data_IF_154768654647
#
_entry.id   IF_154768654647
#
_cell.length_a   1.000
_cell.length_b   1.000
_cell.length_c   1.000
_cell.angle_alpha   90.00
_cell.angle_beta   90.00
_cell.angle_gamma   90.00
#
_symmetry.space_group_name_H-M   'P 1'
#
loop_
_entity.id
_entity.type
_entity.pdbx_description
1 polymer ?
#
# COMPACT_ATOMS: atom_id res chain seq x y z
N UNK A 1 -24.50 29.03 0.30
CA UNK A 1 -24.33 28.76 -1.57
C UNK A 1 -23.58 28.44 -2.09
N UNK A 2 -23.53 27.44 -2.74
CA UNK A 2 -22.08 26.90 -3.66
C UNK A 2 -22.21 24.83 -3.08
N UNK A 3 -23.28 24.46 -3.74
CA UNK A 3 -23.18 24.01 -4.90
C UNK A 3 -22.15 22.49 -5.01
N UNK A 4 -22.54 21.33 -4.46
CA UNK A 4 -22.49 20.32 -4.53
C UNK A 4 -23.12 20.06 -5.72
N UNK A 5 -22.07 18.75 -7.18
CA UNK A 5 -22.75 18.22 -7.92
C UNK A 5 -21.34 17.45 -8.52
N UNK A 6 -21.82 16.04 -9.26
CA UNK A 6 -22.57 15.37 -9.01
C UNK A 6 -22.32 14.08 -9.14
N UNK A 7 -22.65 13.02 -8.11
CA UNK A 7 -22.48 11.87 -8.59
C UNK A 7 -23.19 11.02 -9.73
N UNK A 8 -22.85 10.87 -10.81
CA UNK A 8 -23.19 9.29 -11.54
C UNK A 8 -23.07 8.29 -10.89
N UNK A 9 -24.82 7.81 -10.91
CA UNK A 9 -25.33 6.61 -10.59
C UNK A 9 -25.69 5.69 -11.54
N UNK A 10 -24.60 5.06 -11.91
CA UNK A 10 -24.82 4.26 -12.50
C UNK A 10 -25.11 2.46 -12.07
N UNK A 11 -26.32 1.31 -12.68
CA UNK A 11 -26.70 0.53 -11.98
C UNK A 11 -26.15 -0.56 -11.53
N UNK A 12 -26.81 -1.16 -10.31
CA UNK A 12 -26.79 -2.38 -9.96
C UNK A 12 -27.38 -3.53 -11.04
N UNK A 13 -26.37 -4.03 -10.65
CA UNK A 13 -26.35 -5.34 -11.41
C UNK A 13 -24.49 -5.91 -11.66
N UNK A 14 -24.26 -7.21 -11.37
CA UNK A 14 -24.37 -8.45 -10.81
C UNK A 14 -23.16 -8.68 -9.23
N UNK A 15 -23.50 -8.89 -7.96
CA UNK A 15 -23.21 -9.32 -7.02
C UNK A 15 -22.68 -10.67 -7.17
N UNK A 16 -21.74 -11.04 -6.95
CA UNK A 16 -21.00 -12.58 -6.99
C UNK A 16 -20.56 -12.92 -8.13
N UNK A 17 -18.98 -13.07 -8.28
CA UNK A 17 -17.66 -13.85 -8.83
C UNK A 17 -16.46 -13.25 -8.40
N UNK A 18 -16.19 -12.65 -7.45
CA UNK A 18 -15.10 -11.77 -7.66
C UNK A 18 -14.16 -12.86 -6.23
N UNK A 19 -14.66 -13.29 -5.43
CA UNK A 19 -13.97 -14.75 -4.71
C UNK A 19 -13.23 -15.95 -4.87
N UNK A 20 -12.12 -15.29 -6.31
CA UNK A 20 -11.60 -16.61 -6.61
C UNK A 20 -10.34 -16.75 -7.54
N UNK A 21 -9.20 -15.34 -7.57
CA UNK A 21 -8.30 -15.43 -8.03
C UNK A 21 -7.02 -16.04 -7.32
N UNK A 22 -6.88 -16.72 -7.16
CA UNK A 22 -5.11 -17.76 -6.95
C UNK A 22 -4.27 -17.48 -7.47
N UNK A 23 -3.28 -16.07 -6.84
CA UNK A 23 -1.98 -16.01 -8.27
C UNK A 23 -1.12 -16.97 -9.04
N UNK A 24 -2.01 -17.79 -9.97
CA UNK A 24 -1.37 -18.95 -10.37
C UNK A 24 -0.61 -18.47 -11.84
N UNK A 25 0.38 -18.99 -12.05
CA UNK A 25 0.84 -17.90 -13.54
C UNK A 25 0.42 -18.52 -14.58
N UNK A 26 0.49 -18.15 -16.17
CA UNK A 26 0.77 -18.40 -17.10
C UNK A 26 -0.82 -18.04 -18.30
N UNK A 27 -0.98 -16.87 -18.17
CA UNK A 27 -1.90 -16.15 -19.13
C UNK A 27 -0.80 -15.27 -19.72
N UNK A 28 -0.77 -15.79 -21.38
CA UNK A 28 0.19 -14.89 -22.22
C UNK A 28 -0.97 -14.37 -23.07
N UNK A 29 -1.19 -12.98 -22.89
CA UNK A 29 -2.21 -12.28 -23.76
C UNK A 29 -2.20 -12.78 -24.91
N UNK A 30 -3.87 -13.16 -25.79
CA UNK A 30 -4.28 -12.94 -26.96
C UNK A 30 -3.95 -12.02 -27.46
N UNK A 31 -2.92 -12.01 -28.50
CA UNK A 31 -2.85 -11.07 -29.72
C UNK A 31 -4.27 -11.64 -30.66
N UNK A 32 -4.63 -10.21 -30.63
CA UNK A 32 -6.18 -10.05 -32.09
C UNK A 32 -5.22 -8.99 -33.27
N UNK A 33 -4.73 -9.84 -33.83
CA UNK A 33 -4.50 -9.37 -35.50
C UNK A 33 -5.67 -9.33 -36.17
N UNK A 34 -5.87 -8.47 -36.60
CA UNK A 34 -7.09 -7.95 -37.92
C UNK A 34 -6.80 -6.50 -38.41
N UNK A 35 -5.98 -6.46 -39.52
CA UNK A 35 -5.98 -5.93 -40.82
C UNK A 35 -5.89 -6.88 -42.26
N UNK A 36 -6.64 -7.23 -41.99
CA UNK A 36 -6.66 -7.99 -43.72
C UNK A 36 -6.56 -6.86 -45.21
N UNK A 37 -5.67 -7.03 -46.04
CA UNK A 37 -5.97 -6.46 -47.05
C UNK A 37 -5.66 -7.54 -47.98
N UNK A 38 -6.05 -7.38 -49.04
CA UNK A 38 -5.42 -9.04 -50.46
C UNK A 38 -5.00 -8.15 -51.21
N UNK A 39 -3.69 -9.04 -51.88
CA UNK A 39 -3.12 -8.80 -52.84
C UNK A 39 -3.74 -8.75 -53.93
N UNK A 40 -3.59 -7.54 -54.86
CA UNK A 40 -3.10 -8.13 -56.34
C UNK A 40 -2.34 -6.84 -56.73
N UNK A 41 -0.76 -6.51 -57.27
CA UNK A 41 -0.64 -6.17 -58.93
C UNK A 41 0.30 -4.76 -58.87
N UNK A 42 1.16 -5.26 -59.10
CA UNK A 42 2.08 -4.22 -60.26
C UNK A 42 3.33 -3.22 -59.54
N UNK A 43 4.22 -3.18 -59.94
CA UNK A 43 5.68 -2.44 -60.78
C UNK A 43 6.38 -1.73 -59.47
N UNK A 44 8.15 -2.31 -60.11
CA UNK A 44 8.78 -1.87 -58.90
C UNK A 44 9.84 -0.57 -59.36
N UNK A 45 10.69 -0.12 -58.36
CA UNK A 45 11.95 0.35 -58.58
C UNK A 45 12.66 -0.04 -57.15
N UNK A 46 14.11 -0.21 -57.69
CA UNK A 46 14.87 -0.50 -55.58
C UNK A 46 15.31 0.96 -55.37
N UNK A 47 15.08 1.41 -54.04
CA UNK A 47 16.14 2.13 -53.28
C UNK A 47 16.30 0.83 -52.26
N UNK A 48 17.95 1.65 -51.94
CA UNK A 48 18.54 1.31 -51.26
C UNK A 48 18.91 1.26 -49.64
N UNK A 49 19.63 0.79 -48.90
CA UNK A 49 19.73 0.98 -47.67
C UNK A 49 19.57 2.12 -46.73
N UNK A 50 19.11 2.27 -45.53
CA UNK A 50 19.44 3.66 -44.98
C UNK A 50 19.10 3.35 -43.44
N UNK A 51 20.44 3.16 -42.76
CA UNK A 51 20.44 2.69 -41.15
C UNK A 51 19.95 4.92 -40.58
N UNK A 52 19.56 4.76 -39.75
CA UNK A 52 19.20 5.72 -38.18
C UNK A 52 17.80 5.98 -38.41
N UNK A 53 17.90 5.43 -36.86
CA UNK A 53 17.57 6.09 -35.63
C UNK A 53 17.06 7.00 -35.08
N UNK A 54 15.85 6.95 -33.94
CA UNK A 54 15.25 8.01 -33.17
C UNK A 54 13.59 7.89 -33.47
N UNK A 55 13.50 6.69 -32.47
CA UNK A 55 12.08 6.66 -31.92
C UNK A 55 11.59 6.19 -30.68
N UNK A 56 12.53 6.85 -29.73
CA UNK A 56 12.10 6.86 -28.14
C UNK A 56 10.67 6.95 -28.05
N UNK A 57 10.24 5.82 -28.52
CA UNK A 57 8.76 5.31 -27.81
C UNK A 57 8.43 6.14 -25.93
N UNK A 58 8.48 6.94 -25.25
CA UNK A 58 7.90 7.07 -24.41
C UNK A 58 8.36 5.77 -23.08
N UNK A 59 9.34 4.68 -22.91
CA UNK A 59 8.84 3.98 -22.38
C UNK A 59 7.66 3.82 -21.14
N UNK A 60 6.31 3.14 -21.44
CA UNK A 60 5.05 3.39 -20.90
C UNK A 60 5.29 3.18 -19.45
N UNK A 61 5.43 4.46 -18.43
CA UNK A 61 5.82 4.45 -16.95
C UNK A 61 4.42 3.18 -16.71
N UNK A 62 4.65 2.23 -16.77
CA UNK A 62 3.04 1.34 -15.88
C UNK A 62 2.84 1.93 -14.76
N UNK A 63 1.75 1.80 -14.54
CA UNK A 63 1.19 2.72 -13.10
C UNK A 63 1.69 1.47 -12.02
N UNK A 64 1.99 2.16 -11.41
CA UNK A 64 2.25 1.08 -9.91
C UNK A 64 1.68 0.53 -9.33
N UNK A 65 1.39 -0.85 -9.15
CA UNK A 65 0.24 -1.77 -8.55
C UNK A 65 0.10 -1.36 -7.37
N UNK A 66 -1.56 -0.93 -7.15
CA UNK A 66 -2.36 -0.52 -5.99
C UNK A 66 -3.04 -1.66 -5.44
N UNK A 67 -2.71 -2.08 -4.27
CA UNK A 67 -3.33 -2.89 -3.61
C UNK A 67 -4.27 -2.11 -2.40
N UNK A 68 -5.02 -2.25 -2.26
CA UNK A 68 -6.17 -1.54 -1.47
C UNK A 68 -6.77 -2.98 -0.25
N UNK A 69 -6.77 -3.14 1.05
CA UNK A 69 -6.91 -3.79 1.83
C UNK A 69 -7.92 -3.15 2.90
N UNK A 70 -8.91 -3.67 2.98
CA UNK A 70 -9.82 -3.06 3.83
C UNK A 70 -10.06 -4.20 5.17
N UNK A 71 -9.54 -4.00 6.43
CA UNK A 71 -9.59 -4.80 7.79
C UNK A 71 -9.04 -6.12 7.31
N UNK A 72 -7.40 -6.17 6.39
CA UNK A 72 -6.82 -7.94 6.26
C UNK A 72 -6.70 -8.78 7.65
N UNK A 73 -6.78 -9.63 7.29
CA UNK A 73 -5.63 -10.71 8.23
C UNK A 73 -4.27 -10.21 7.64
N UNK A 74 -3.64 -10.98 9.00
CA UNK A 74 -2.31 -11.02 8.76
C UNK A 74 -1.69 -11.86 7.37
N UNK A 75 -1.67 -12.95 7.69
CA UNK A 75 -1.56 -13.37 6.24
C UNK A 75 -1.98 -13.11 4.98
N UNK A 76 -3.42 -11.92 4.90
CA UNK A 76 -3.69 -11.04 3.67
C UNK A 76 -2.21 -9.89 3.49
N UNK A 77 -1.98 -9.50 4.55
CA UNK A 77 -1.31 -8.01 4.30
C UNK A 77 0.32 -8.99 3.90
N UNK A 78 0.37 -9.89 4.40
CA UNK A 78 1.89 -10.89 3.45
C UNK A 78 1.96 -11.79 2.02
N UNK A 79 0.89 -11.95 2.51
CA UNK A 79 0.67 -12.72 0.99
C UNK A 79 0.44 -11.80 0.08
N UNK A 80 -0.08 -10.25 -0.13
CA UNK A 80 -0.40 -8.96 -1.35
C UNK A 80 1.11 -8.88 -1.02
N UNK A 81 1.92 -8.16 -0.25
CA UNK A 81 3.25 -7.66 0.31
C UNK A 81 4.47 -8.38 -0.32
N UNK A 82 4.49 -9.72 -0.31
CA UNK A 82 4.87 -10.35 -1.33
C UNK A 82 4.91 -10.46 -2.94
N UNK A 83 3.84 -10.66 -3.22
CA UNK A 83 3.23 -10.90 -4.42
C UNK A 83 3.78 -9.75 -5.35
N UNK A 84 3.67 -7.80 -4.34
CA UNK A 84 4.00 -6.61 -4.51
C UNK A 84 5.78 -6.87 -5.19
N UNK A 85 6.50 -7.39 -3.60
CA UNK A 85 7.62 -7.55 -4.20
C UNK A 85 8.18 -8.46 -5.10
N UNK A 86 8.02 -9.26 -5.88
CA UNK A 86 8.17 -10.68 -6.38
C UNK A 86 7.98 -9.45 -7.82
N UNK A 87 6.48 -8.86 -7.89
CA UNK A 87 6.60 -8.37 -9.23
C UNK A 87 7.19 -6.75 -9.49
N UNK A 88 8.15 -6.80 -8.47
CA UNK A 88 8.53 -5.21 -8.45
C UNK A 88 10.05 -5.45 -9.56
N UNK A 89 9.77 -4.27 -10.64
CA UNK A 89 11.10 -4.24 -11.53
C UNK A 89 12.56 -3.82 -11.09
N UNK A 90 13.28 -4.43 -11.55
CA UNK A 90 15.08 -3.98 -10.82
C UNK A 90 15.02 -2.59 -10.37
N UNK A 91 14.10 -1.45 -11.12
CA UNK A 91 13.96 -0.01 -10.30
C UNK A 91 13.12 0.34 -9.49
N UNK A 92 12.08 -0.62 -9.26
CA UNK A 92 11.17 -0.17 -9.07
C UNK A 92 11.02 0.02 -6.91
N UNK A 93 10.29 0.61 -6.40
CA UNK A 93 9.94 0.67 -4.78
C UNK A 93 9.00 0.48 -4.44
N UNK A 94 8.86 -0.41 -3.10
CA UNK A 94 7.59 -0.87 -2.24
C UNK A 94 7.21 0.33 -1.65
N UNK A 95 5.50 1.00 -1.29
CA UNK A 95 4.85 1.64 -0.52
C UNK A 95 3.94 0.67 -0.07
N UNK A 96 4.19 0.73 1.58
CA UNK A 96 3.25 0.25 2.47
C UNK A 96 2.49 1.63 3.36
N UNK A 97 1.65 1.78 3.15
CA UNK A 97 0.41 2.49 4.06
C UNK A 97 0.00 1.66 4.76
N UNK A 98 -0.27 1.74 6.42
CA UNK A 98 -0.65 1.57 7.60
C UNK A 98 -1.81 2.44 7.89
N UNK A 99 -2.44 1.97 8.22
CA UNK A 99 -3.63 2.51 9.34
C UNK A 99 -4.47 1.60 9.66
N UNK A 100 -4.33 1.52 11.20
CA UNK A 100 -4.52 0.60 12.23
C UNK A 100 -4.06 0.91 13.90
N UNK A 101 -5.13 0.23 14.88
CA UNK A 101 -4.78 0.29 15.99
C UNK A 101 -3.01 -0.87 16.42
N UNK A 102 -2.79 0.13 17.26
CA UNK A 102 -1.76 -0.65 17.72
C UNK A 102 -1.66 -1.71 18.96
N UNK A 103 -0.87 -2.95 18.68
CA UNK A 103 -0.74 -3.97 19.55
C UNK A 103 0.46 -3.60 20.60
N UNK A 104 0.14 -3.58 21.96
CA UNK A 104 1.65 -3.23 22.89
C UNK A 104 1.85 -4.33 24.03
N UNK A 105 2.97 -4.64 23.45
CA UNK A 105 3.92 -5.75 24.70
C UNK A 105 3.78 -4.97 25.91
N UNK A 106 3.42 -6.47 27.16
CA UNK A 106 3.90 -5.65 28.33
C UNK A 106 5.23 -5.94 28.80
N UNK A 107 6.18 -6.75 27.76
CA UNK A 107 7.41 -7.05 27.96
C UNK A 107 8.83 -5.87 28.73
N UNK A 108 9.27 -6.58 29.98
CA UNK A 108 9.84 -5.08 30.80
C UNK A 108 11.72 -5.14 30.35
N UNK A 109 11.93 -6.22 29.21
CA UNK A 109 13.05 -6.35 28.92
C UNK A 109 13.01 -6.73 27.49
N UNK A 110 13.21 -5.74 26.28
CA UNK A 110 13.01 -6.24 25.07
C UNK A 110 14.35 -6.97 24.66
N UNK A 111 14.32 -7.83 24.47
CA UNK A 111 15.63 -8.82 23.76
C UNK A 111 15.64 -8.38 22.24
N UNK A 112 14.43 -8.80 21.38
CA UNK A 112 14.19 -8.26 19.88
C UNK A 112 13.41 -7.11 20.24
N UNK A 113 14.04 -5.77 19.19
CA UNK A 113 12.88 -5.23 18.91
C UNK A 113 11.88 -5.24 17.97
N UNK A 114 12.44 -6.28 17.16
CA UNK A 114 11.46 -6.20 15.98
C UNK A 114 10.37 -7.31 16.37
N UNK A 115 9.72 -7.59 17.61
CA UNK A 115 8.69 -8.41 18.37
C UNK A 115 8.23 -7.95 19.61
N UNK A 116 9.18 -7.93 20.28
CA UNK A 116 9.17 -7.47 21.96
C UNK A 116 8.21 -6.10 22.28
N UNK A 117 8.15 -5.06 21.27
CA UNK A 117 7.66 -3.89 21.61
C UNK A 117 6.10 -3.79 21.36
N UNK A 118 5.88 -4.86 20.31
CA UNK A 118 4.41 -5.06 20.01
C UNK A 118 4.24 -4.47 18.38
N UNK A 119 2.98 -4.49 17.93
CA UNK A 119 3.40 -4.26 15.98
C UNK A 119 1.82 -3.28 16.13
N UNK A 120 1.27 -3.55 14.76
CA UNK A 120 -0.06 -2.96 14.48
C UNK A 120 -1.21 -4.08 14.31
N UNK A 121 -2.21 -4.20 14.46
CA UNK A 121 -3.68 -4.87 14.66
C UNK A 121 -4.09 -5.26 13.29
N UNK A 122 -4.21 -6.39 13.14
CA UNK A 122 -4.92 -7.40 11.66
C UNK A 122 -5.89 -7.60 12.20
N UNK A 123 -7.02 -7.94 11.15
CA UNK A 123 -8.06 -9.12 11.53
C UNK A 123 -8.15 -9.99 11.55
N UNK A 124 -9.02 -10.43 12.88
CA UNK A 124 -8.88 -11.85 13.15
C UNK A 124 -10.50 -12.31 12.43
N UNK A 125 -10.28 -13.47 11.37
CA UNK A 125 -11.37 -14.05 10.71
C UNK A 125 -12.33 -14.89 11.96
N UNK A 126 -11.78 -14.78 12.94
CA UNK A 126 -12.40 -15.93 14.05
C UNK A 126 -13.39 -15.44 14.71
N UNK A 127 -14.71 -16.19 13.80
CA UNK A 127 -16.09 -16.01 14.85
C UNK A 127 -15.70 -16.16 16.50
N UNK A 128 -16.73 -15.79 17.59
CA UNK A 128 -16.98 -15.53 18.14
C UNK A 128 -17.28 -16.79 19.09
N UNK A 129 -16.59 -17.42 20.28
CA UNK A 129 -16.77 -18.13 21.05
C UNK A 129 -15.48 -19.13 21.29
N UNK A 130 -14.98 -18.42 22.99
CA UNK A 130 -14.63 -19.19 24.25
C UNK A 130 -13.51 -18.64 24.83
N UNK A 131 -14.23 -17.97 26.07
CA UNK A 131 -13.45 -17.73 26.74
C UNK A 131 -12.72 -18.57 27.44
N UNK A 132 -11.46 -18.72 27.30
CA UNK A 132 -10.40 -18.98 27.99
C UNK A 132 -9.07 -18.80 28.33
N UNK A 133 -8.71 -18.31 29.42
CA UNK A 133 -7.60 -17.68 30.01
C UNK A 133 -6.25 -18.16 29.95
N UNK A 134 -5.63 -18.63 28.59
CA UNK A 134 -4.61 -18.65 27.78
C UNK A 134 -3.85 -18.31 27.07
N UNK A 135 -4.28 -16.97 26.80
CA UNK A 135 -4.62 -16.30 25.49
C UNK A 135 -3.06 -15.35 24.92
N UNK A 136 -1.88 -15.08 25.82
CA UNK A 136 -0.64 -14.61 25.39
C UNK A 136 -0.64 -14.49 24.09
N UNK A 137 -0.19 -16.04 23.63
CA UNK A 137 -0.02 -16.75 22.55
C UNK A 137 -0.53 -16.31 21.14
N UNK A 138 -2.16 -16.22 21.01
CA UNK A 138 -2.78 -16.59 20.38
C UNK A 138 -3.46 -14.77 19.67
N UNK A 139 -2.74 -13.89 20.86
CA UNK A 139 -2.96 -12.24 20.53
C UNK A 139 -1.88 -11.84 19.45
N UNK A 140 -0.94 -12.19 19.43
CA UNK A 140 0.40 -12.22 18.85
C UNK A 140 -0.10 -12.49 17.27
N UNK A 141 -0.58 -13.52 16.82
CA UNK A 141 -0.65 -14.08 15.52
C UNK A 141 -1.33 -12.67 14.46
N UNK A 142 -2.41 -12.02 15.57
CA UNK A 142 -3.23 -10.92 14.60
C UNK A 142 -2.58 -9.84 14.44
N UNK A 143 -1.25 -9.97 14.85
CA UNK A 143 -0.20 -8.10 14.38
C UNK A 143 0.37 -8.22 13.28
N UNK A 144 1.13 -7.22 12.97
CA UNK A 144 2.03 -6.81 12.02
C UNK A 144 3.25 -6.54 12.82
N UNK A 145 4.04 -7.03 12.71
CA UNK A 145 5.72 -6.74 13.63
C UNK A 145 6.46 -5.82 12.37
N UNK A 146 7.15 -5.01 12.82
CA UNK A 146 8.44 -4.56 12.59
C UNK A 146 9.52 -5.63 12.41
N UNK A 147 9.39 -6.48 12.52
CA UNK A 147 10.33 -7.90 12.02
C UNK A 147 9.67 -8.62 11.03
N UNK A 148 8.63 -8.74 10.83
CA UNK A 148 8.03 -9.44 9.61
C UNK A 148 8.01 -8.84 8.65
N UNK A 149 9.11 -7.11 8.39
CA UNK A 149 8.98 -6.33 7.24
C UNK A 149 10.41 -6.70 6.82
N UNK A 150 11.54 -7.43 7.12
CA UNK A 150 12.90 -7.63 7.16
C UNK A 150 12.55 -8.44 5.86
N UNK A 151 12.04 -9.47 5.68
CA UNK A 151 12.33 -9.93 3.88
C UNK A 151 11.74 -8.73 2.96
N UNK A 152 11.39 -7.44 3.09
CA UNK A 152 11.03 -7.22 2.04
C UNK A 152 12.16 -5.40 1.91
N UNK A 153 12.59 -5.18 2.80
CA UNK A 153 13.43 -4.75 3.19
C UNK A 153 14.95 -4.69 2.00
N UNK A 154 14.91 -5.76 0.97
CA UNK A 154 15.47 -6.14 0.23
C UNK A 154 15.52 -5.27 -1.21
N UNK A 155 14.50 -4.58 -1.35
CA UNK A 155 14.32 -3.55 -2.40
C UNK A 155 14.09 -2.07 -1.80
N UNK A 156 13.78 -0.89 -2.03
CA UNK A 156 14.00 0.35 -1.67
C UNK A 156 12.52 0.14 -1.26
N UNK A 157 12.41 0.49 -0.08
CA UNK A 157 10.94 0.57 0.50
C UNK A 157 10.52 1.92 1.37
N UNK A 158 9.73 2.10 1.37
CA UNK A 158 8.56 3.19 1.50
C UNK A 158 7.59 2.97 2.64
N UNK A 159 7.53 3.29 3.62
CA UNK A 159 7.00 2.73 4.82
C UNK A 159 5.86 3.71 5.16
N UNK A 160 4.32 4.34 5.44
CA UNK A 160 3.59 4.99 6.88
C UNK A 160 3.07 3.96 7.05
N UNK A 161 3.24 4.21 8.77
CA UNK A 161 2.28 3.89 9.56
C UNK A 161 1.74 4.64 10.55
N UNK A 162 0.11 5.17 10.10
CA UNK A 162 -0.65 5.72 11.18
C UNK A 162 -1.40 4.90 12.23
N UNK A 163 -0.60 4.48 13.17
CA UNK A 163 -0.63 4.05 14.37
C UNK A 163 -0.44 4.82 15.93
N UNK A 164 -1.59 4.20 16.85
CA UNK A 164 -0.54 5.09 18.16
C UNK A 164 0.26 3.83 19.10
N UNK A 165 0.75 2.96 18.04
CA UNK A 165 1.90 2.24 18.28
C UNK A 165 3.25 2.02 17.35
N UNK A 166 3.33 3.47 16.59
CA UNK A 166 3.49 2.91 15.48
C UNK A 166 5.12 3.85 15.63
N UNK A 167 5.88 3.94 16.69
CA UNK A 167 7.07 4.11 17.30
C UNK A 167 7.96 2.83 16.86
N UNK A 168 7.26 1.64 17.00
CA UNK A 168 8.30 0.54 16.97
C UNK A 168 9.00 0.09 16.08
N UNK A 169 8.65 0.69 14.66
CA UNK A 169 9.02 0.51 13.37
C UNK A 169 10.34 1.58 12.85
N UNK A 170 10.82 2.63 14.02
CA UNK A 170 11.60 3.24 14.11
C UNK A 170 12.83 2.43 13.89
N UNK A 171 13.29 1.57 14.30
CA UNK A 171 14.40 0.28 14.47
C UNK A 171 14.34 -0.56 13.86
N UNK A 172 13.49 -0.57 12.35
CA UNK A 172 13.77 -1.77 11.73
C UNK A 172 15.33 -1.93 10.98
N UNK A 173 15.93 -3.19 10.91
CA UNK A 173 17.19 -3.02 10.82
C UNK A 173 18.02 -2.88 8.93
N UNK A 174 18.67 -2.30 8.42
CA UNK A 174 18.88 -2.14 7.28
C UNK A 174 19.91 -3.11 6.59
N UNK A 175 19.66 -4.41 6.77
CA UNK A 175 20.28 -5.62 6.42
C UNK A 175 20.60 -5.93 5.15
N UNK A 176 19.93 -5.54 3.98
CA UNK A 176 20.20 -5.48 2.53
C UNK A 176 21.30 -3.92 2.27
N UNK A 177 21.08 -3.00 2.98
CA UNK A 177 21.61 -1.45 2.42
C UNK A 177 20.70 -0.87 1.28
N UNK A 178 19.73 -1.50 0.81
CA UNK A 178 18.44 -0.51 0.41
C UNK A 178 17.96 0.76 0.45
N UNK A 179 17.97 1.66 0.39
CA UNK A 179 17.52 3.03 0.71
C UNK A 179 15.69 2.28 1.21
N UNK A 180 15.64 2.77 2.62
CA UNK A 180 14.01 2.70 3.21
C UNK A 180 14.08 4.30 4.25
N UNK A 181 12.19 4.30 3.79
CA UNK A 181 11.68 5.30 4.76
C UNK A 181 11.04 4.97 5.75
N UNK A 182 10.81 5.45 6.32
CA UNK A 182 9.08 4.86 7.95
C UNK A 182 9.41 6.47 7.95
N UNK A 183 7.80 6.37 7.68
CA UNK A 183 6.91 7.22 8.41
C UNK A 183 6.38 7.16 9.66
N UNK A 184 6.21 7.86 10.35
CA UNK A 184 5.35 7.42 11.41
C UNK A 184 4.44 8.40 12.19
N UNK A 185 3.22 7.99 12.98
CA UNK A 185 2.59 9.19 13.39
C UNK A 185 2.84 9.30 14.74
N UNK A 186 2.67 11.11 15.10
CA UNK A 186 2.95 12.34 16.12
C UNK A 186 3.09 10.91 17.26
N UNK A 187 3.90 10.81 18.05
CA UNK A 187 3.27 10.24 19.21
C UNK A 187 2.76 11.40 20.46
N UNK A 188 3.20 12.38 20.05
CA UNK A 188 2.38 13.91 20.99
C UNK A 188 1.50 14.63 19.77
N UNK A 189 -0.30 15.07 20.58
CA UNK A 189 -0.86 15.61 19.90
C UNK A 189 -0.99 17.04 20.92
N UNK A 190 -1.39 17.49 20.40
CA UNK A 190 -1.57 19.30 21.50
C UNK A 190 -3.05 18.52 21.96
N UNK A 191 -3.70 18.69 23.12
CA UNK A 191 -5.08 18.32 23.82
C UNK A 191 -6.01 18.70 22.63
N UNK A 192 -5.98 20.16 22.30
CA UNK A 192 -6.85 20.80 21.54
C UNK A 192 -7.44 19.80 20.42
N UNK A 193 -6.79 18.70 19.77
CA UNK A 193 -6.82 18.15 18.59
C UNK A 193 -6.96 16.27 18.73
N UNK A 194 -6.87 15.86 20.39
CA UNK A 194 -6.64 14.66 20.26
C UNK A 194 -8.41 14.31 20.49
N UNK A 195 -9.14 14.73 20.44
CA UNK A 195 -10.79 14.44 20.39
C UNK A 195 -10.72 14.14 18.91
N UNK A 196 -10.24 14.63 18.03
CA UNK A 196 -10.26 14.81 16.49
C UNK A 196 -9.68 13.29 15.88
N UNK A 197 -8.98 12.78 16.46
CA UNK A 197 -8.52 11.34 16.14
C UNK A 197 -9.92 10.53 15.18
N UNK A 198 -11.41 10.67 15.50
CA UNK A 198 -11.90 9.74 15.12
C UNK A 198 -12.82 10.08 13.86
N UNK A 199 -12.56 11.28 13.33
CA UNK A 199 -12.50 11.72 12.04
C UNK A 199 -11.47 11.77 10.79
N UNK A 200 -10.30 11.00 11.07
CA UNK A 200 -9.35 11.29 10.23
C UNK A 200 -8.21 11.67 11.07
N UNK A 201 -6.50 11.41 11.21
CA UNK A 201 -5.49 11.79 11.92
C UNK A 201 -5.13 12.80 11.25
N UNK A 202 -4.57 13.92 11.88
CA UNK A 202 -3.73 14.97 11.72
C UNK A 202 -2.57 14.38 10.72
N UNK A 203 -2.01 13.49 11.13
CA UNK A 203 -0.58 12.99 10.24
C UNK A 203 -1.22 12.60 8.69
N UNK A 204 -2.46 12.26 8.55
CA UNK A 204 -2.45 11.75 7.14
C UNK A 204 -2.94 13.10 6.51
N UNK A 205 -3.97 14.01 7.67
CA UNK A 205 -4.40 15.22 6.47
C UNK A 205 -3.01 15.81 6.07
N UNK A 206 -1.78 16.28 6.86
CA UNK A 206 -0.85 16.59 6.43
C UNK A 206 0.09 16.10 5.28
N UNK A 207 -0.09 14.84 5.21
CA UNK A 207 0.30 13.99 4.00
C UNK A 207 -0.18 14.08 2.50
N UNK A 208 -1.44 14.26 2.75
CA UNK A 208 -2.78 14.74 1.85
C UNK A 208 -2.72 15.94 1.35
N UNK A 209 -2.91 16.68 2.32
CA UNK A 209 -2.60 18.64 1.76
C UNK A 209 -2.62 19.14 3.13
N UNK A 210 -0.96 19.69 3.17
CA UNK A 210 -0.41 20.17 4.41
C UNK A 210 -0.66 21.60 4.34
N UNK A 211 -1.12 22.08 3.17
CA UNK A 211 -1.52 23.56 3.28
C UNK A 211 -3.06 23.90 4.24
N UNK A 212 -3.67 22.69 3.89
CA UNK A 212 -5.15 22.63 4.53
C UNK A 212 -4.98 21.94 6.14
N UNK A 213 -4.15 21.01 6.37
CA UNK A 213 -3.57 20.62 7.75
C UNK A 213 -3.48 22.11 8.40
N UNK A 214 -2.07 22.71 7.62
CA UNK A 214 -1.61 24.08 8.71
C UNK A 214 -3.10 25.24 9.02
N UNK A 215 -3.81 25.10 7.77
CA UNK A 215 -4.98 26.06 7.96
C UNK A 215 -6.11 25.84 9.35
N UNK A 216 -6.01 24.00 9.62
CA UNK A 216 -7.00 23.56 10.04
C UNK A 216 -6.37 24.00 11.89
N UNK A 217 -5.14 23.77 12.16
CA UNK A 217 -4.51 23.94 13.22
C UNK A 217 -4.38 25.22 13.71
N UNK A 218 -4.64 25.84 12.56
CA UNK A 218 -4.17 27.62 12.70
C UNK A 218 -5.96 28.19 13.26
N UNK A 219 -6.88 27.76 12.93
CA UNK A 219 -7.78 27.37 12.65
C UNK A 219 -8.03 29.03 11.48
N UNK A 220 -7.67 28.91 10.98
CA UNK A 220 -7.93 29.49 9.50
C UNK A 220 -8.96 29.47 8.50
N UNK A 221 -10.05 29.39 8.27
CA UNK A 221 -11.03 29.54 7.84
C UNK A 221 -11.28 29.75 6.11
N UNK A 222 -10.45 30.94 5.92
CA UNK A 222 -10.37 31.30 4.83
C UNK A 222 -9.00 31.60 3.95
N UNK A 223 -8.78 31.24 3.26
CA UNK A 223 -8.00 31.66 2.34
C UNK A 223 -8.16 32.75 1.32
N UNK A 224 -7.09 34.09 1.13
CA UNK A 224 -8.07 34.81 0.13
C UNK A 224 -7.17 34.18 -0.92
#
# INVERSE_FOLDING_TARGET
>A
MTSFGTLEREPQDEFNHIYDASPAPGRVPFEKSYSVTSTKGGVGYPVVTGCQENGDRPLKRENPHKYLLYKPSFSQVMVFLASGFKELPANGALLLYISADGCFSSTKHPEDMGYDLGGVITSSKRESDHLNKKGMHLKEMHCLYPGDLHPFTRKPFFIIVDSDNSFVFQHIPRYFGQPMVVLMSPQDIPPSFQDHQHNGSLFTLFLHSPLTAFCFICNILNVP
#
